data_IF_283126114067
#
_entry.id   IF_283126114067
#
_cell.length_a   1.000
_cell.length_b   1.000
_cell.length_c   1.000
_cell.angle_alpha   90.00
_cell.angle_beta   90.00
_cell.angle_gamma   90.00
#
_symmetry.space_group_name_H-M   'P 1'
#
loop_
_entity.id
_entity.type
_entity.pdbx_description
1 polymer ?
#
# COMPACT_ATOMS: atom_id res chain seq x y z
N UNK A 1 -3.13 -2.27 13.55
CA UNK A 1 -4.21 -1.51 12.69
C UNK A 1 -5.57 -0.67 13.72
N UNK A 2 -5.85 0.44 14.12
CA UNK A 2 -7.24 1.00 14.56
C UNK A 2 -8.58 0.32 14.08
N UNK A 3 -8.27 0.55 12.22
CA UNK A 3 -9.78 -0.38 12.32
C UNK A 3 -9.17 -1.20 10.88
N UNK A 4 -9.22 -2.53 11.53
CA UNK A 4 -8.55 -3.57 10.97
C UNK A 4 -9.69 -3.84 9.84
N UNK A 5 -11.19 -4.25 10.13
CA UNK A 5 -12.49 -5.04 9.00
C UNK A 5 -12.31 -3.88 8.01
N UNK A 6 -11.75 -2.71 7.91
CA UNK A 6 -12.21 -1.76 7.09
C UNK A 6 -10.74 -1.70 6.04
N UNK A 7 -9.78 -1.98 6.84
CA UNK A 7 -8.48 -2.01 6.22
C UNK A 7 -8.38 -3.36 5.49
N UNK A 8 -9.02 -4.80 5.83
CA UNK A 8 -8.90 -5.70 5.32
C UNK A 8 -9.75 -5.53 3.68
N UNK A 9 -10.91 -5.58 4.12
CA UNK A 9 -11.48 -5.10 3.06
C UNK A 9 -11.43 -4.26 1.76
N UNK A 10 -10.81 -2.99 2.23
CA UNK A 10 -9.79 -2.79 1.10
C UNK A 10 -8.74 -3.02 0.62
N UNK A 11 -8.07 -3.79 1.05
CA UNK A 11 -7.10 -4.65 0.69
C UNK A 11 -7.49 -5.64 -0.06
N UNK A 12 -8.41 -6.39 0.34
CA UNK A 12 -9.03 -7.10 -0.62
C UNK A 12 -9.42 -6.80 -1.88
N UNK A 13 -10.22 -5.43 -1.98
CA UNK A 13 -10.56 -5.12 -3.10
C UNK A 13 -9.50 -4.54 -3.81
N UNK A 14 -8.37 -4.23 -3.43
CA UNK A 14 -6.61 -4.01 -3.92
C UNK A 14 -6.19 -5.22 -4.57
N UNK A 15 -6.13 -6.34 -4.05
CA UNK A 15 -5.75 -7.88 -4.45
C UNK A 15 -6.47 -8.21 -5.82
N UNK A 16 -7.94 -7.93 -5.72
CA UNK A 16 -8.42 -8.50 -6.95
C UNK A 16 -8.26 -7.56 -8.35
N UNK A 17 -7.68 -6.02 -8.28
CA UNK A 17 -7.42 -5.71 -8.90
C UNK A 17 -5.92 -5.68 -9.58
N UNK A 18 -5.16 -5.97 -8.66
CA UNK A 18 -3.78 -5.98 -8.44
C UNK A 18 -3.27 -7.38 -7.69
N UNK A 19 -3.18 -8.39 -8.24
CA UNK A 19 -3.08 -9.83 -7.73
C UNK A 19 -1.68 -9.70 -7.56
N UNK A 20 -0.95 -9.30 -7.94
CA UNK A 20 0.84 -9.38 -8.51
C UNK A 20 1.52 -8.63 -7.04
N UNK A 21 0.10 -7.57 -6.60
CA UNK A 21 0.67 -7.14 -5.18
C UNK A 21 1.58 -8.03 -4.52
N UNK A 22 2.42 -7.38 -3.26
CA UNK A 22 3.50 -8.49 -2.54
C UNK A 22 2.75 -7.25 -1.38
N UNK A 23 2.53 -8.46 -0.65
CA UNK A 23 2.29 -7.44 1.20
C UNK A 23 3.10 -8.13 2.13
N UNK A 24 3.85 -7.29 2.95
CA UNK A 24 4.46 -7.26 3.63
C UNK A 24 4.70 -6.25 5.00
N UNK A 25 5.35 -6.63 6.23
CA UNK A 25 5.13 -5.88 7.41
C UNK A 25 6.36 -5.33 7.30
N UNK A 26 6.85 -4.14 7.24
CA UNK A 26 7.96 -3.82 7.62
C UNK A 26 8.43 -2.44 8.23
N UNK A 27 9.01 -1.88 8.37
CA UNK A 27 9.88 -0.70 9.95
C UNK A 27 9.60 0.40 8.58
N UNK A 28 8.34 1.08 9.02
CA UNK A 28 8.23 2.52 8.69
C UNK A 28 8.77 3.53 9.62
N UNK A 29 10.14 4.06 9.19
CA UNK A 29 10.38 5.47 10.09
C UNK A 29 9.98 7.00 9.44
N UNK A 30 9.10 7.33 10.82
CA UNK A 30 8.52 8.48 10.58
C UNK A 30 9.30 9.66 10.26
N UNK A 31 8.57 10.87 10.26
CA UNK A 31 9.71 12.18 10.00
C UNK A 31 10.56 12.08 11.21
N UNK A 32 9.53 12.58 12.76
CA UNK A 32 10.19 12.57 14.09
C UNK A 32 10.83 11.23 14.30
N UNK A 33 11.49 10.51 13.71
CA UNK A 33 12.22 9.53 13.90
C UNK A 33 11.63 8.10 14.97
N UNK A 34 10.32 7.95 15.08
CA UNK A 34 9.74 7.31 15.58
C UNK A 34 9.84 6.12 14.50
N UNK A 35 9.76 4.83 14.99
CA UNK A 35 9.71 3.83 14.23
C UNK A 35 8.56 3.00 14.29
N UNK A 36 7.73 2.45 13.67
CA UNK A 36 6.46 1.40 13.41
C UNK A 36 6.67 0.20 12.65
N UNK A 37 6.44 -1.03 13.04
CA UNK A 37 5.79 -2.28 11.67
C UNK A 37 4.39 -1.76 11.15
N UNK A 38 4.63 -1.39 10.04
CA UNK A 38 3.08 -1.49 9.08
C UNK A 38 2.80 -2.11 8.15
N UNK A 39 2.09 -2.46 7.99
CA UNK A 39 1.65 -3.14 6.57
C UNK A 39 1.99 -2.38 5.11
N UNK A 40 3.07 -2.81 4.18
CA UNK A 40 3.26 -2.06 2.96
C UNK A 40 2.93 -3.37 1.83
N UNK A 41 2.48 -2.39 0.57
CA UNK A 41 2.58 -3.60 -0.33
C UNK A 41 3.54 -3.12 -1.24
N UNK A 42 4.20 -3.64 -2.34
CA UNK A 42 5.20 -3.46 -3.05
C UNK A 42 4.72 -4.05 -4.61
N UNK A 43 4.32 -3.72 -5.69
CA UNK A 43 4.32 -4.35 -6.73
C UNK A 43 4.37 -3.07 -7.90
N UNK A 44 3.77 -3.65 -9.44
CA UNK A 44 3.91 -2.65 -10.34
C UNK A 44 2.27 -1.93 -10.73
N UNK A 45 2.12 -0.69 -11.24
CA UNK A 45 1.42 -0.39 -11.76
C UNK A 45 0.98 -0.24 -13.09
N UNK A 46 0.49 -0.46 -14.00
CA UNK A 46 0.02 0.46 -15.15
C UNK A 46 -0.10 1.48 -15.47
N UNK A 47 0.74 2.85 -15.92
CA UNK A 47 0.37 3.81 -16.50
C UNK A 47 0.87 4.27 -18.03
N UNK A 48 -0.23 4.95 -18.62
CA UNK A 48 -0.66 5.29 -19.86
C UNK A 48 0.31 6.50 -20.09
N UNK A 49 1.55 6.87 -20.87
CA UNK A 49 1.58 7.80 -21.03
C UNK A 49 2.17 8.10 -22.58
N UNK A 50 1.90 8.86 -23.69
CA UNK A 50 1.96 9.09 -24.58
C UNK A 50 1.80 7.81 -25.72
N UNK A 51 0.73 7.46 -25.73
CA UNK A 51 -0.16 6.35 -26.11
C UNK A 51 1.20 4.35 -25.81
N UNK A 52 2.18 4.51 -24.59
CA UNK A 52 2.77 3.21 -24.42
C UNK A 52 2.30 3.30 -22.62
N UNK A 53 2.22 1.86 -22.62
CA UNK A 53 1.87 1.43 -21.18
C UNK A 53 3.43 1.12 -20.32
N UNK A 54 3.48 1.78 -19.13
CA UNK A 54 4.51 1.68 -18.52
C UNK A 54 4.25 1.05 -16.75
N UNK A 55 5.27 0.11 -15.91
CA UNK A 55 4.88 -0.72 -15.31
C UNK A 55 5.65 -0.04 -14.34
N UNK A 56 5.05 1.01 -13.23
CA UNK A 56 5.86 1.82 -12.55
C UNK A 56 5.83 0.91 -10.89
N UNK A 57 7.03 1.04 -10.66
CA UNK A 57 7.21 0.12 -9.03
C UNK A 57 6.52 1.31 -8.36
N UNK A 58 5.75 0.86 -7.31
CA UNK A 58 5.29 1.02 -6.01
C UNK A 58 5.66 0.55 -4.69
N UNK A 59 5.53 1.12 -3.76
CA UNK A 59 5.50 0.40 -2.47
C UNK A 59 4.36 1.35 -1.70
N UNK A 60 3.27 1.20 -1.31
CA UNK A 60 2.19 1.84 -0.47
C UNK A 60 2.75 1.43 1.17
N UNK A 61 2.94 2.47 1.86
CA UNK A 61 2.73 1.73 2.93
C UNK A 61 1.23 2.46 3.98
N UNK A 62 0.45 1.50 4.71
CA UNK A 62 -0.89 1.68 5.20
C UNK A 62 -0.73 1.78 6.45
N UNK A 63 -1.05 3.05 7.12
CA UNK A 63 -0.56 3.58 8.73
C UNK A 63 -2.24 3.10 9.34
N UNK A 64 -1.76 2.98 10.63
CA UNK A 64 -2.68 1.93 11.39
C UNK A 64 -4.26 2.64 11.65
N UNK A 65 -3.84 4.17 11.44
CA UNK A 65 -4.83 4.94 11.30
C UNK A 65 -6.17 4.64 9.81
N UNK A 66 -5.51 4.12 8.86
CA UNK A 66 -6.29 3.91 7.87
C UNK A 66 -7.73 3.11 8.00
N UNK A 67 -8.50 3.71 7.47
CA UNK A 67 -8.70 4.51 6.01
C UNK A 67 -8.46 6.33 6.38
N UNK A 68 -8.86 6.82 7.82
CA UNK A 68 -9.45 7.81 8.13
C UNK A 68 -8.00 8.85 8.21
N UNK A 69 -6.89 8.45 7.85
CA UNK A 69 -5.52 9.11 7.52
C UNK A 69 -5.18 8.64 6.08
N UNK A 70 -4.83 9.07 5.32
CA UNK A 70 -3.87 9.16 3.75
C UNK A 70 -2.41 8.39 4.89
#
# INVERSE_FOLDING_TARGET
>A
YKFRDLTVEELKNVNVFFPHFRYSMDTYVFKDSSQKDLLNFTGTIPVMYQGNTYNIPIRLWILDSYPFAP
#
